data_IF_163760468475
#
_entry.id   IF_163760468475
#
_cell.length_a   1.000
_cell.length_b   1.000
_cell.length_c   1.000
_cell.angle_alpha   90.00
_cell.angle_beta   90.00
_cell.angle_gamma   90.00
#
_symmetry.space_group_name_H-M   'P 1'
#
loop_
_entity.id
_entity.type
_entity.pdbx_description
1 polymer ?
#
# COMPACT_ATOMS: atom_id res chain seq x y z
N UNK A 1 -11.45 10.67 -24.19
CA UNK A 1 -9.89 11.36 -23.59
C UNK A 1 -9.46 9.76 -22.71
N UNK A 2 -7.91 9.60 -22.64
CA UNK A 2 -7.54 8.11 -22.39
C UNK A 2 -8.15 7.14 -21.38
N UNK A 3 -8.78 6.04 -21.12
CA UNK A 3 -9.16 5.42 -20.47
C UNK A 3 -7.79 4.49 -19.85
N UNK A 4 -6.76 5.22 -19.65
CA UNK A 4 -5.38 4.07 -18.92
C UNK A 4 -5.08 4.63 -17.43
N UNK A 5 -6.01 4.04 -17.17
CA UNK A 5 -4.82 4.02 -15.38
C UNK A 5 -6.13 3.27 -14.03
N UNK A 6 -5.84 2.06 -14.27
CA UNK A 6 -6.19 0.73 -13.35
C UNK A 6 -4.88 0.59 -12.59
N UNK A 7 -4.24 1.26 -11.98
CA UNK A 7 -2.89 1.12 -10.69
C UNK A 7 -3.91 -0.48 -10.42
N UNK A 8 -3.13 -1.52 -10.16
CA UNK A 8 -3.03 -2.70 -10.16
C UNK A 8 -2.53 -2.69 -8.60
N UNK A 9 -2.70 -4.00 -7.83
CA UNK A 9 -2.59 -3.95 -6.51
C UNK A 9 -1.13 -4.54 -6.31
N UNK A 10 -0.60 -5.37 -7.35
CA UNK A 10 0.93 -5.45 -7.39
C UNK A 10 1.60 -4.04 -7.30
N UNK A 11 1.32 -3.33 -8.82
CA UNK A 11 1.73 -2.49 -8.60
C UNK A 11 1.99 -1.43 -7.25
N UNK A 12 0.20 -1.11 -6.45
CA UNK A 12 0.04 -0.56 -4.92
C UNK A 12 1.43 -1.07 -4.23
N UNK A 13 1.73 -2.10 -4.04
CA UNK A 13 2.33 -2.52 -2.96
C UNK A 13 3.63 -2.44 -3.29
N UNK A 14 3.95 -2.42 -4.40
CA UNK A 14 5.58 -2.30 -5.11
C UNK A 14 5.51 -0.45 -4.69
N UNK A 15 5.26 0.33 -4.59
CA UNK A 15 4.58 1.61 -4.70
C UNK A 15 4.90 1.69 -3.26
N UNK A 16 3.91 1.35 -2.16
CA UNK A 16 3.84 1.42 -1.30
C UNK A 16 5.67 0.98 -0.35
N UNK A 17 6.00 -0.06 -1.08
CA UNK A 17 7.26 -0.56 -0.44
C UNK A 17 8.34 0.47 -0.64
N UNK A 18 8.60 1.16 -1.83
CA UNK A 18 9.56 2.04 -2.06
C UNK A 18 9.46 3.69 -1.60
N UNK A 19 7.99 3.64 -1.31
CA UNK A 19 7.85 4.85 -0.22
C UNK A 19 8.45 4.79 1.08
N UNK A 20 8.28 3.09 1.63
CA UNK A 20 9.02 2.87 3.05
C UNK A 20 10.10 3.23 3.02
N UNK A 21 11.46 2.47 1.93
CA UNK A 21 12.49 2.31 1.67
C UNK A 21 13.16 3.92 1.67
N UNK A 22 12.42 4.97 0.98
CA UNK A 22 12.57 6.20 0.77
C UNK A 22 12.46 6.69 1.92
N UNK A 23 11.32 6.74 2.98
CA UNK A 23 11.14 7.30 4.21
C UNK A 23 12.31 6.70 5.26
N UNK A 24 12.82 5.41 5.21
CA UNK A 24 13.69 4.58 6.13
C UNK A 24 14.80 5.14 5.35
N UNK A 25 15.30 5.77 4.36
CA UNK A 25 16.51 5.88 3.82
C UNK A 25 17.62 7.04 5.43
N UNK A 26 18.55 6.02 5.31
CA UNK A 26 19.47 7.23 7.00
C UNK A 26 20.39 8.61 6.05
N UNK A 27 20.60 8.33 4.42
CA UNK A 27 21.07 9.91 4.07
C UNK A 27 20.40 10.83 3.60
N UNK A 28 18.78 10.53 4.50
CA UNK A 28 17.98 11.97 4.50
C UNK A 28 18.68 13.10 5.36
N UNK A 29 19.45 13.90 5.13
CA UNK A 29 19.44 15.00 5.67
C UNK A 29 18.68 15.82 6.08
N UNK A 30 19.11 17.53 6.35
CA UNK A 30 17.65 18.39 7.15
C UNK A 30 17.21 19.25 5.60
N UNK A 31 18.22 19.01 4.76
CA UNK A 31 18.12 19.40 3.34
C UNK A 31 17.34 18.70 2.26
N UNK A 32 17.10 17.41 2.44
CA UNK A 32 16.79 16.88 1.66
C UNK A 32 15.52 17.17 0.83
N UNK A 33 15.26 18.58 -0.01
CA UNK A 33 13.95 18.76 -0.82
C UNK A 33 12.90 17.65 -1.02
N UNK A 34 11.66 18.04 -1.13
CA UNK A 34 10.61 17.09 -1.35
C UNK A 34 10.42 16.48 -3.21
N UNK A 35 11.61 17.24 -3.85
CA UNK A 35 11.71 16.56 -5.19
C UNK A 35 12.76 15.54 -5.50
N UNK A 36 13.24 15.26 -4.66
CA UNK A 36 14.73 14.32 -4.24
C UNK A 36 14.08 13.27 -3.75
N UNK A 37 13.59 13.82 -2.39
CA UNK A 37 12.71 12.40 -2.14
C UNK A 37 11.56 11.80 -3.13
N UNK A 38 11.06 12.82 -4.08
CA UNK A 38 9.91 12.04 -5.02
C UNK A 38 10.77 11.01 -5.90
N UNK A 39 11.95 11.60 -6.45
CA UNK A 39 12.80 10.88 -7.33
C UNK A 39 13.64 9.60 -6.60
N UNK A 40 13.71 9.55 -5.02
CA UNK A 40 13.93 8.28 -4.97
C UNK A 40 13.18 7.27 -4.88
N UNK A 41 11.68 7.63 -4.78
CA UNK A 41 10.71 6.76 -4.67
C UNK A 41 10.53 6.13 -5.82
N UNK A 42 10.31 6.96 -6.88
CA UNK A 42 10.03 6.99 -8.12
C UNK A 42 11.52 5.47 -9.00
N UNK A 43 12.77 5.96 -8.50
CA UNK A 43 14.33 5.19 -8.60
C UNK A 43 13.53 3.94 -8.01
N UNK A 44 13.48 3.67 -6.73
CA UNK A 44 12.62 2.69 -6.04
C UNK A 44 12.01 1.74 -6.53
N UNK A 45 10.82 2.57 -7.02
CA UNK A 45 9.48 2.12 -8.00
C UNK A 45 10.00 1.45 -9.29
N UNK A 46 10.75 1.93 -10.17
CA UNK A 46 11.07 1.14 -11.03
C UNK A 46 12.18 -0.09 -11.32
N UNK A 47 12.91 0.05 -9.79
CA UNK A 47 14.02 -0.67 -9.66
C UNK A 47 13.43 -2.37 -9.31
N UNK A 48 12.67 -1.68 -7.98
CA UNK A 48 11.40 -3.00 -7.38
C UNK A 48 10.12 -3.17 -8.36
N UNK A 49 9.92 -2.54 -9.75
CA UNK A 49 9.14 -2.94 -10.02
C UNK A 49 8.59 -4.12 -10.96
N UNK A 50 7.20 -4.91 -11.55
CA UNK A 50 7.39 -5.68 -11.86
C UNK A 50 7.92 -6.12 -12.83
N UNK A 51 8.62 -7.04 -13.13
CA UNK A 51 9.68 -6.96 -14.62
C UNK A 51 8.62 -7.62 -16.32
N UNK A 52 7.35 -8.08 -16.04
CA UNK A 52 6.45 -8.45 -16.30
C UNK A 52 5.99 -6.66 -17.35
N UNK A 53 6.05 -5.41 -16.79
CA UNK A 53 5.63 -4.10 -17.65
C UNK A 53 6.57 -3.50 -17.74
N UNK A 54 8.08 -4.07 -17.60
CA UNK A 54 9.09 -3.09 -17.75
C UNK A 54 9.34 -3.19 -19.65
N UNK A 55 8.40 -4.92 -20.19
CA UNK A 55 8.84 -5.11 -21.83
C UNK A 55 7.36 -4.67 -22.25
N UNK A 56 6.35 -4.36 -21.80
CA UNK A 56 5.00 -3.79 -22.42
C UNK A 56 5.41 -1.96 -22.70
N UNK A 57 6.24 -1.82 -23.84
CA UNK A 57 6.59 -0.09 -23.92
C UNK A 57 6.32 0.95 -22.98
N UNK A 58 7.60 1.07 -22.43
CA UNK A 58 7.22 2.76 -21.90
C UNK A 58 5.93 2.52 -21.07
N UNK A 59 5.66 1.76 -20.05
CA UNK A 59 4.76 2.08 -18.97
C UNK A 59 5.29 2.92 -17.58
N UNK A 60 6.14 2.37 -17.44
CA UNK A 60 7.19 3.02 -16.09
C UNK A 60 7.75 4.10 -16.68
N UNK A 61 8.25 3.82 -17.74
CA UNK A 61 9.15 5.41 -18.21
C UNK A 61 8.45 6.75 -18.34
N UNK A 62 7.14 6.04 -18.97
CA UNK A 62 6.24 7.41 -19.04
C UNK A 62 5.31 7.64 -17.82
N UNK A 63 5.32 6.92 -16.89
CA UNK A 63 4.63 6.92 -15.20
C UNK A 63 5.85 8.48 -15.02
N UNK A 64 5.30 9.56 -15.06
CA UNK A 64 6.07 10.77 -14.54
C UNK A 64 5.83 10.74 -13.31
N UNK A 65 7.11 11.41 -11.71
CA UNK A 65 6.74 11.26 -11.08
C UNK A 65 5.50 11.99 -9.95
N UNK A 66 4.65 12.57 -11.29
CA UNK A 66 3.76 13.09 -10.98
C UNK A 66 1.96 12.01 -10.90
N UNK A 67 2.36 11.41 -11.87
CA UNK A 67 1.12 10.05 -11.40
C UNK A 67 1.81 9.24 -10.31
N UNK A 68 2.74 9.07 -10.42
CA UNK A 68 3.00 8.40 -8.56
C UNK A 68 2.38 9.05 -7.27
N UNK A 69 3.27 10.11 -7.50
CA UNK A 69 2.45 10.88 -6.27
C UNK A 69 1.21 10.94 -6.53
N UNK A 70 0.45 11.68 -7.23
CA UNK A 70 -1.16 10.96 -7.38
C UNK A 70 -1.70 9.92 -7.04
N UNK A 71 -1.30 8.86 -7.06
CA UNK A 71 -1.65 7.24 -7.02
C UNK A 71 -1.27 7.03 -5.60
N UNK A 72 -0.36 7.82 -5.14
CA UNK A 72 0.01 7.32 -3.24
C UNK A 72 -0.92 8.43 -2.60
N UNK A 73 -0.72 9.50 -3.25
CA UNK A 73 -1.64 10.64 -2.50
C UNK A 73 -2.89 10.13 -2.22
N UNK A 74 -3.43 9.21 -3.16
CA UNK A 74 -5.04 8.92 -3.05
C UNK A 74 -5.18 7.34 -2.07
N UNK A 75 -3.86 6.51 -1.62
CA UNK A 75 -3.97 5.65 -1.06
C UNK A 75 -4.41 5.82 0.85
N UNK A 76 -3.99 7.02 1.34
CA UNK A 76 -3.95 7.51 2.79
C UNK A 76 -5.48 7.05 2.59
N UNK A 77 -6.36 7.53 1.96
CA UNK A 77 -7.64 7.37 1.85
C UNK A 77 -8.31 6.26 2.42
N UNK A 78 -7.62 5.35 1.96
CA UNK A 78 -8.13 3.30 1.82
C UNK A 78 -7.75 3.08 2.73
N UNK A 79 -6.26 3.20 3.42
CA UNK A 79 -5.41 3.12 4.60
C UNK A 79 -6.14 3.47 5.52
N UNK A 80 -6.99 4.72 5.85
CA UNK A 80 -7.49 5.55 7.64
C UNK A 80 -8.93 4.53 7.12
N UNK A 81 -9.53 3.99 6.21
CA UNK A 81 -10.46 3.12 6.16
C UNK A 81 -10.29 1.98 7.15
N UNK A 82 -8.72 1.04 6.55
CA UNK A 82 -8.69 0.00 7.37
C UNK A 82 -8.24 0.39 8.88
N UNK A 83 -7.62 1.51 8.94
CA UNK A 83 -7.29 2.05 10.25
C UNK A 83 -8.87 1.99 11.34
N UNK A 84 -9.67 2.22 10.85
CA UNK A 84 -10.97 2.58 11.73
C UNK A 84 -11.59 1.16 12.09
N UNK A 85 -10.87 0.06 11.21
CA UNK A 85 -11.51 -1.13 11.12
C UNK A 85 -10.60 -1.80 11.79
N UNK A 86 -9.47 -1.38 12.24
CA UNK A 86 -8.23 -2.26 12.95
C UNK A 86 -8.32 -1.59 14.41
N UNK A 87 -9.37 0.01 14.41
CA UNK A 87 -9.52 0.82 15.98
C UNK A 87 -10.79 -0.35 16.47
N UNK A 88 -12.15 -0.54 15.35
CA UNK A 88 -12.80 -0.98 16.12
C UNK A 88 -12.26 -2.65 16.71
N UNK A 89 -11.44 -3.44 16.34
CA UNK A 89 -11.09 -4.68 16.65
C UNK A 89 -10.13 -4.60 17.45
N UNK A 90 -9.39 -3.33 17.98
CA UNK A 90 -8.75 -3.04 19.16
C UNK A 90 -9.59 -2.32 20.43
N UNK A 91 -10.89 -1.92 20.29
CA UNK A 91 -11.69 -1.51 21.12
C UNK A 91 -12.90 -2.88 21.51
N UNK A 92 -12.19 -3.55 21.40
CA UNK A 92 -13.20 -5.03 21.64
C UNK A 92 -12.36 -5.60 22.45
N UNK A 93 -10.88 -4.72 22.63
CA UNK A 93 -10.06 -5.68 23.85
C UNK A 93 -9.84 -7.31 23.65
N UNK A 94 -9.42 -8.01 22.30
CA UNK A 94 -9.83 -9.20 22.39
C UNK A 94 -8.36 -9.94 23.05
N UNK A 95 -8.82 -11.08 23.40
CA UNK A 95 -8.05 -11.66 24.35
C UNK A 95 -6.85 -12.80 23.65
N UNK A 96 -6.19 -12.90 23.70
CA UNK A 96 -5.57 -14.43 23.51
C UNK A 96 -5.74 -14.36 21.87
N UNK A 97 -4.80 -13.31 21.51
CA UNK A 97 -4.67 -13.58 20.14
C UNK A 97 -3.60 -12.33 19.63
N UNK A 98 -2.67 -12.69 18.54
CA UNK A 98 -1.66 -12.22 18.31
C UNK A 98 -2.11 -11.02 17.11
N UNK A 99 -1.03 -10.35 16.95
CA UNK A 99 -1.23 -9.13 15.96
C UNK A 99 -1.63 -9.03 14.72
N UNK A 100 -1.19 -10.69 14.32
CA UNK A 100 -1.80 -11.00 13.02
C UNK A 100 -3.36 -11.55 12.84
N UNK A 101 -3.47 -11.72 13.97
CA UNK A 101 -4.72 -12.08 13.83
C UNK A 101 -5.93 -10.92 14.24
N UNK A 102 -5.37 -9.67 15.11
CA UNK A 102 -6.08 -8.93 14.40
C UNK A 102 -6.04 -8.04 13.08
N UNK A 103 -4.88 -8.27 12.75
CA UNK A 103 -4.93 -7.97 11.28
C UNK A 103 -6.24 -8.54 10.65
N UNK A 104 -6.23 -9.76 10.74
CA UNK A 104 -6.85 -9.99 9.94
C UNK A 104 -8.32 -10.13 10.29
N UNK A 105 -8.75 -10.00 11.66
CA UNK A 105 -10.27 -9.67 11.60
C UNK A 105 -10.38 -7.98 11.19
N UNK A 106 -9.35 -7.02 11.39
CA UNK A 106 -9.57 -5.75 10.52
C UNK A 106 -9.75 -6.13 8.91
N UNK A 107 -9.17 -6.71 8.45
CA UNK A 107 -9.74 -6.93 7.13
C UNK A 107 -10.71 -7.50 6.43
N UNK A 108 -11.08 -8.38 7.46
CA UNK A 108 -12.57 -8.87 7.30
C UNK A 108 -13.73 -7.68 7.66
N UNK A 109 -13.13 -7.12 8.65
CA UNK A 109 -14.42 -5.81 8.92
C UNK A 109 -14.34 -4.63 7.37
N UNK A 110 -12.71 -4.23 6.86
CA UNK A 110 -12.78 -3.58 6.17
C UNK A 110 -13.40 -3.83 4.98
N UNK A 111 -13.21 -5.32 4.67
CA UNK A 111 -13.64 -5.79 3.10
C UNK A 111 -15.58 -6.23 3.43
N UNK A 112 -15.91 -5.57 4.19
CA UNK A 112 -17.30 -6.14 4.55
C UNK A 112 -17.69 -7.60 4.11
N UNK A 113 -16.79 -8.63 4.97
CA UNK A 113 -17.56 -9.83 4.81
C UNK A 113 -17.79 -9.89 6.28
N UNK A 114 -17.93 -8.94 7.46
CA UNK A 114 -18.20 -9.18 8.62
C UNK A 114 -18.39 -7.78 9.33
N UNK A 115 -19.18 -7.42 9.78
CA UNK A 115 -19.60 -6.25 10.75
C UNK A 115 -18.96 -6.02 12.28
N UNK A 116 -18.74 -7.51 12.57
CA UNK A 116 -18.36 -8.02 14.03
C UNK A 116 -16.76 -8.47 14.43
N UNK A 117 -16.26 -7.78 15.33
CA UNK A 117 -14.82 -8.84 15.33
C UNK A 117 -15.14 -10.07 15.50
N UNK A 118 -14.54 -11.44 14.90
CA UNK A 118 -14.71 -12.48 15.07
C UNK A 118 -13.55 -13.29 14.80
N UNK A 119 -13.27 -14.29 15.63
CA UNK A 119 -12.04 -14.85 15.45
C UNK A 119 -11.84 -16.40 14.66
N UNK A 120 -12.76 -15.78 13.42
CA UNK A 120 -12.82 -17.74 12.57
C UNK A 120 -12.25 -17.27 11.25
N UNK A 121 -11.68 -15.84 11.33
CA UNK A 121 -11.42 -15.23 9.89
C UNK A 121 -9.54 -15.12 10.04
N UNK A 122 -9.20 -16.45 10.07
CA UNK A 122 -7.67 -16.83 10.13
C UNK A 122 -7.19 -17.22 8.88
N UNK A 123 -7.65 -17.21 7.92
CA UNK A 123 -7.27 -17.20 6.49
C UNK A 123 -7.52 -16.27 5.27
N UNK A 124 -6.81 -15.44 4.89
CA UNK A 124 -7.67 -14.72 3.72
C UNK A 124 -6.62 -15.47 2.74
N UNK A 125 -5.63 -16.46 3.12
CA UNK A 125 -4.92 -16.86 1.66
C UNK A 125 -6.20 -17.78 1.06
N UNK A 126 -6.84 -17.45 0.09
CA UNK A 126 -7.58 -18.40 -1.17
C UNK A 126 -7.58 -17.98 -2.18
N UNK A 127 -7.09 -18.13 -3.22
CA UNK A 127 -6.50 -19.29 -3.89
C UNK A 127 -6.12 -19.09 -5.26
N UNK A 128 -5.12 -19.93 -5.46
CA UNK A 128 -4.42 -20.00 -6.88
C UNK A 128 -4.91 -18.97 -8.05
#
# INVERSE_FOLDING_TARGET
MGRWKNWDAEENDVLARAWIAASEDPITGTDQTCKVFQDTIRCHFIEKGPKRQLGLENKYEYQGAASIKKNFSDMPSDVQKFLVSLGKVRACNPTGVDDDVLVSMAVAIHLEHTKRMEYDYKNFKKDK
#
